data_IF_401777872526
#
_entry.id   IF_401777872526
#
_cell.length_a   1.000
_cell.length_b   1.000
_cell.length_c   1.000
_cell.angle_alpha   90.00
_cell.angle_beta   90.00
_cell.angle_gamma   90.00
#
_symmetry.space_group_name_H-M   'P 1'
#
loop_
_entity.id
_entity.type
_entity.pdbx_description
1 polymer ?
#
# COMPACT_ATOMS: atom_id res chain seq x y z
N UNK A 1 -4.45 -8.66 -7.41
CA UNK A 1 -3.58 -7.82 -6.90
C UNK A 1 -3.91 -6.75 -8.17
N UNK A 2 -4.00 -5.17 -7.30
CA UNK A 2 -3.97 -4.82 -9.04
C UNK A 2 -2.67 -4.15 -8.86
N UNK A 3 -2.64 -3.53 -10.56
CA UNK A 3 -1.13 -2.68 -11.48
C UNK A 3 -1.09 -1.15 -11.22
N UNK A 4 -2.95 -0.71 -10.00
CA UNK A 4 -2.71 0.85 -10.14
C UNK A 4 -3.62 0.79 -8.69
N UNK A 5 -2.53 1.44 -7.78
CA UNK A 5 -3.25 1.44 -6.30
C UNK A 5 -3.80 2.06 -6.41
N UNK A 6 -3.66 3.50 -6.58
CA UNK A 6 -4.38 5.14 -7.33
C UNK A 6 -5.71 4.45 -7.34
N UNK A 7 -5.88 3.85 -8.44
CA UNK A 7 -7.27 3.62 -9.00
C UNK A 7 -7.90 2.61 -7.90
N UNK A 8 -7.67 1.40 -7.64
CA UNK A 8 -7.86 0.82 -6.50
C UNK A 8 -8.59 1.09 -5.39
N UNK A 9 -7.57 2.69 -4.58
CA UNK A 9 -8.15 3.29 -3.71
C UNK A 9 -9.17 4.22 -3.72
N UNK A 10 -9.57 4.64 -5.26
CA UNK A 10 -10.33 5.81 -5.96
C UNK A 10 -11.51 4.67 -6.07
N UNK A 11 -11.78 3.63 -6.00
CA UNK A 11 -13.22 2.90 -5.90
C UNK A 11 -13.49 2.34 -4.79
N UNK A 12 -12.73 2.26 -3.57
CA UNK A 12 -13.19 2.24 -2.28
C UNK A 12 -13.28 3.64 -1.95
N UNK A 13 -12.62 4.20 -2.63
CA UNK A 13 -13.19 6.24 -1.98
C UNK A 13 -14.34 6.10 -2.51
N UNK A 14 -14.78 6.21 -3.67
CA UNK A 14 -16.37 6.01 -4.25
C UNK A 14 -17.34 5.49 -3.80
N UNK A 15 -16.93 4.80 -2.76
CA UNK A 15 -18.11 3.81 -2.15
C UNK A 15 -18.59 3.69 -0.95
N UNK A 16 -17.35 4.71 -0.47
CA UNK A 16 -17.68 5.17 1.23
C UNK A 16 -18.53 5.93 1.63
N UNK A 17 -19.22 6.34 2.37
CA UNK A 17 -19.81 7.96 2.53
C UNK A 17 -18.79 8.58 3.26
N UNK A 18 -19.20 10.07 1.77
CA UNK A 18 -18.63 10.88 1.86
C UNK A 18 -18.71 12.26 3.62
N UNK A 19 -17.97 13.05 3.59
CA UNK A 19 -18.01 14.03 4.39
C UNK A 19 -17.55 14.19 5.60
N UNK A 20 -16.59 13.25 5.90
CA UNK A 20 -15.28 12.67 6.66
C UNK A 20 -16.48 11.52 7.43
N UNK A 21 -17.22 10.57 7.17
CA UNK A 21 -18.15 9.48 7.35
C UNK A 21 -17.72 8.57 7.34
N UNK A 22 -16.79 7.96 6.20
CA UNK A 22 -16.67 6.72 5.61
C UNK A 22 -15.41 6.77 6.35
N UNK A 23 -14.81 5.61 6.59
CA UNK A 23 -12.91 5.02 7.29
C UNK A 23 -12.79 3.97 6.16
N UNK A 24 -11.45 3.87 5.88
CA UNK A 24 -10.17 2.72 5.81
C UNK A 24 -9.59 2.31 6.95
N UNK A 25 -9.89 1.00 7.24
CA UNK A 25 -8.13 0.49 7.66
C UNK A 25 -8.30 -0.38 6.64
N UNK A 26 -6.84 -0.77 6.38
CA UNK A 26 -6.34 -1.78 5.57
C UNK A 26 -4.99 -2.21 6.28
N UNK A 27 -4.79 -3.22 6.27
CA UNK A 27 -3.20 -4.10 6.48
C UNK A 27 -2.96 -4.52 5.34
N UNK A 28 -1.49 -4.33 4.36
CA UNK A 28 -0.84 -4.19 3.46
C UNK A 28 0.83 -4.81 3.39
N UNK A 29 1.83 -5.26 2.34
CA UNK A 29 3.20 -5.15 2.58
C UNK A 29 3.34 -3.91 1.84
N UNK A 30 4.42 -3.23 1.99
CA UNK A 30 5.31 -2.30 1.54
C UNK A 30 6.94 -2.02 1.63
N UNK A 31 7.18 -1.95 0.44
CA UNK A 31 8.90 -2.36 0.93
C UNK A 31 9.45 -1.53 0.66
N UNK A 32 11.18 -1.09 1.02
CA UNK A 32 11.95 -0.18 1.13
C UNK A 32 12.54 0.32 -0.07
N UNK A 33 12.34 -0.40 -1.25
CA UNK A 33 12.57 -0.39 -2.70
C UNK A 33 11.59 -1.22 -3.84
N UNK A 34 11.10 -0.47 -4.22
CA UNK A 34 10.03 -0.89 -5.45
C UNK A 34 11.00 -1.98 -6.75
N UNK A 35 10.78 -2.93 -7.21
CA UNK A 35 11.28 -3.22 -8.33
C UNK A 35 10.29 -3.57 -9.07
N UNK A 36 11.11 -3.43 -10.63
CA UNK A 36 10.17 -3.00 -12.15
C UNK A 36 11.10 -3.69 -13.08
N UNK A 37 9.64 -4.01 -14.25
CA UNK A 37 10.44 -5.06 -15.59
C UNK A 37 10.96 -5.98 -15.10
N UNK A 38 11.86 -6.89 -16.05
CA UNK A 38 12.97 -7.86 -16.10
C UNK A 38 13.05 -8.24 -14.44
N UNK A 39 13.19 -7.31 -13.54
CA UNK A 39 13.62 -7.96 -11.86
C UNK A 39 12.57 -8.53 -11.33
N UNK A 40 11.11 -8.40 -11.75
CA UNK A 40 9.85 -8.89 -11.04
C UNK A 40 9.49 -10.26 -11.19
N UNK A 41 9.70 -10.81 -10.17
CA UNK A 41 9.93 -12.50 -9.89
C UNK A 41 8.55 -12.89 -10.01
N UNK A 42 8.01 -14.26 -10.90
CA UNK A 42 6.36 -14.24 -10.82
C UNK A 42 6.25 -15.03 -9.39
N UNK A 43 7.21 -15.37 -8.91
CA UNK A 43 6.95 -16.46 -7.17
C UNK A 43 7.03 -15.18 -6.46
N UNK A 44 7.54 -13.87 -5.87
CA UNK A 44 7.23 -12.48 -5.44
C UNK A 44 6.32 -12.01 -5.73
N UNK A 45 6.09 -12.12 -6.82
CA UNK A 45 4.63 -10.87 -7.13
C UNK A 45 3.67 -11.74 -6.73
N UNK A 46 3.23 -13.25 -6.78
CA UNK A 46 2.35 -13.57 -6.17
C UNK A 46 2.36 -14.06 -4.61
N UNK A 47 3.51 -13.42 -3.94
CA UNK A 47 3.78 -13.40 -3.08
C UNK A 47 3.24 -11.86 -2.31
N UNK A 48 2.51 -10.64 -3.38
CA UNK A 48 2.63 -9.81 -2.86
C UNK A 48 3.72 -8.69 -2.10
N UNK A 49 5.20 -9.20 -2.64
CA UNK A 49 6.18 -8.95 -2.12
C UNK A 49 6.82 -7.86 -3.75
N UNK A 50 7.30 -8.21 -4.76
CA UNK A 50 7.35 -7.53 -5.96
C UNK A 50 6.40 -6.62 -6.36
N UNK A 51 5.30 -6.24 -6.28
CA UNK A 51 4.29 -5.72 -6.59
C UNK A 51 4.00 -4.68 -5.36
N UNK A 52 4.54 -4.53 -4.10
CA UNK A 52 4.59 -3.61 -2.98
C UNK A 52 5.21 -2.30 -3.55
N UNK A 53 4.31 -1.42 -3.24
CA UNK A 53 4.66 0.18 -3.30
C UNK A 53 5.84 0.49 -1.77
N UNK A 54 6.57 1.45 -2.53
CA UNK A 54 7.33 2.14 -1.09
C UNK A 54 5.88 2.82 -0.41
N UNK A 55 6.45 2.54 1.64
CA UNK A 55 5.59 3.16 1.81
C UNK A 55 4.94 4.61 2.16
N UNK A 56 5.94 5.42 1.27
CA UNK A 56 5.86 7.02 1.21
C UNK A 56 4.62 6.47 -0.53
N UNK A 57 4.99 5.92 -1.08
CA UNK A 57 4.08 5.90 -2.30
C UNK A 57 2.48 5.35 -2.43
N UNK A 58 2.75 4.47 -1.29
CA UNK A 58 1.42 3.96 -0.64
C UNK A 58 0.67 5.04 -0.09
N UNK A 59 1.06 4.99 0.91
CA UNK A 59 0.24 6.77 1.51
C UNK A 59 0.11 8.09 0.34
N UNK A 60 0.77 8.10 -0.35
CA UNK A 60 0.38 9.13 -1.72
C UNK A 60 -0.85 8.57 -2.41
N UNK A 61 -0.51 6.93 -3.26
CA UNK A 61 -2.07 6.62 -3.43
C UNK A 61 -3.39 6.97 -2.94
N UNK A 62 -3.16 6.64 -1.60
CA UNK A 62 -4.77 6.83 -0.62
C UNK A 62 -4.87 8.49 -0.54
N UNK A 63 -3.58 9.14 -0.57
CA UNK A 63 -4.05 10.50 -0.52
C UNK A 63 -4.35 11.18 -2.27
N UNK A 64 -3.98 10.49 -2.91
CA UNK A 64 -4.93 10.75 -4.29
C UNK A 64 -6.15 10.45 -4.39
N UNK A 65 -6.31 9.30 -4.12
CA UNK A 65 -8.04 8.96 -4.13
C UNK A 65 -8.82 9.80 -3.23
N UNK A 66 -8.62 10.42 -2.78
CA UNK A 66 -9.07 11.97 -2.00
C UNK A 66 -9.05 11.28 -0.33
N UNK A 67 -8.62 10.18 0.21
CA UNK A 67 -8.97 10.04 1.91
C UNK A 67 -7.92 11.51 2.06
N UNK A 68 -8.23 11.80 3.48
CA UNK A 68 -7.60 12.59 4.90
C UNK A 68 -7.05 11.74 5.76
N UNK A 69 -6.58 12.44 6.82
CA UNK A 69 -5.96 11.99 8.30
C UNK A 69 -5.33 10.57 7.92
N UNK A 70 -4.84 10.35 6.74
CA UNK A 70 -3.89 9.01 6.37
C UNK A 70 -2.78 8.95 8.03
N UNK A 71 -2.87 7.69 8.29
CA UNK A 71 -2.08 7.71 9.85
C UNK A 71 -1.63 6.15 9.52
N UNK A 72 -0.80 5.94 10.24
CA UNK A 72 -0.18 4.64 10.01
C UNK A 72 -0.39 4.06 11.72
N UNK A 73 -1.15 3.16 11.98
CA UNK A 73 -2.02 2.83 13.07
C UNK A 73 -0.62 1.51 13.62
N UNK A 74 0.12 0.70 12.68
CA UNK A 74 0.54 -0.49 12.73
C UNK A 74 1.73 -0.49 11.98
N UNK A 75 3.03 -0.77 12.37
CA UNK A 75 4.08 -1.01 11.66
C UNK A 75 4.64 -2.35 11.88
N UNK A 76 5.07 -3.24 11.27
CA UNK A 76 5.97 -4.97 11.65
C UNK A 76 6.51 -5.21 10.87
N UNK A 77 8.13 -5.39 11.51
CA UNK A 77 8.95 -6.03 9.85
C UNK A 77 8.52 -7.47 9.90
N UNK A 78 8.13 -7.49 8.56
CA UNK A 78 7.41 -8.72 7.60
C UNK A 78 8.71 -9.64 7.33
N UNK A 79 9.31 -9.37 6.58
CA UNK A 79 10.54 -10.28 6.18
C UNK A 79 12.27 -9.00 5.95
N UNK A 80 13.00 -9.58 6.35
CA UNK A 80 14.42 -8.45 5.32
C UNK A 80 15.36 -9.86 4.63
N UNK A 81 15.15 -9.27 2.89
CA UNK A 81 15.26 -9.72 1.94
C UNK A 81 17.27 -9.89 1.74
N UNK A 82 18.01 -10.68 2.52
CA UNK A 82 19.45 -10.34 2.70
C UNK A 82 20.17 -10.43 0.73
N UNK A 83 19.71 -10.77 0.15
CA UNK A 83 20.28 -11.28 -1.16
C UNK A 83 19.67 -9.76 -2.23
N UNK A 84 18.28 -9.30 -1.73
CA UNK A 84 18.17 -8.05 -2.93
C UNK A 84 18.42 -6.30 -1.96
N UNK A 85 18.70 -6.72 -0.42
CA UNK A 85 18.87 -5.99 0.31
C UNK A 85 17.60 -4.80 0.50
N UNK A 86 15.83 -5.86 0.49
CA UNK A 86 14.71 -5.13 0.56
C UNK A 86 14.67 -5.29 1.64
N UNK A 87 14.25 -4.61 2.64
CA UNK A 87 13.13 -4.87 3.78
C UNK A 87 11.43 -4.46 3.16
N UNK A 88 10.99 -5.72 3.98
CA UNK A 88 9.23 -5.94 3.35
C UNK A 88 8.77 -5.34 4.75
N UNK A 89 7.63 -4.46 5.10
CA UNK A 89 7.22 -3.96 6.67
C UNK A 89 5.94 -4.18 6.20
N UNK A 90 5.08 -4.83 6.65
CA UNK A 90 3.38 -4.69 6.70
C UNK A 90 3.17 -3.28 7.49
N UNK A 91 2.54 -3.01 6.65
CA UNK A 91 1.83 -1.64 7.70
C UNK A 91 0.43 -1.55 7.67
N UNK A 92 -0.27 -1.05 8.68
CA UNK A 92 -1.98 -1.08 8.85
C UNK A 92 -2.18 0.10 8.83
N UNK A 93 -2.85 0.86 8.23
CA UNK A 93 -3.08 2.25 7.51
C UNK A 93 -4.61 2.62 7.85
N UNK A 94 -4.71 3.77 8.81
CA UNK A 94 -5.89 4.43 8.76
C UNK A 94 -6.40 5.45 7.81
N UNK A 95 -7.52 5.64 7.73
CA UNK A 95 -7.87 6.94 6.72
C UNK A 95 -9.73 7.00 6.34
N UNK A 96 -9.82 8.51 6.53
CA UNK A 96 -11.06 9.00 6.48
C UNK A 96 -11.47 10.19 5.14
N UNK A 97 -12.99 9.43 4.80
CA UNK A 97 -13.51 10.32 3.21
C UNK A 97 -13.09 11.97 3.43
N UNK A 98 -12.80 12.66 2.36
CA UNK A 98 -12.51 13.85 2.43
C UNK A 98 -14.32 14.25 3.27
#
# INVERSE_FOLDING_TARGET
LTTDQVKAFKEVYRILKNDGKGRMIISDLVTSKEVHGESVSAEDWCSCIDGALTKENYINSIKQAGFQDVKVLNEQLYMNDDNTGRKITSVVIGAVTA
#
